data_IF_912336038439
#
_entry.id   IF_912336038439
#
_cell.length_a   1.000
_cell.length_b   1.000
_cell.length_c   1.000
_cell.angle_alpha   90.00
_cell.angle_beta   90.00
_cell.angle_gamma   90.00
#
_symmetry.space_group_name_H-M   'P 1'
#
loop_
_entity.id
_entity.type
_entity.pdbx_description
1 polymer ?
#
# COMPACT_ATOMS: atom_id res chain seq x y z
N UNK A 1 12.80 6.26 -9.08
CA UNK A 1 11.35 6.02 -9.57
C UNK A 1 10.92 4.71 -9.93
N UNK A 2 9.74 3.35 -9.07
CA UNK A 2 9.83 2.46 -9.92
C UNK A 2 8.93 2.29 -10.92
N UNK A 3 9.79 1.48 -12.15
CA UNK A 3 9.07 1.49 -13.30
C UNK A 3 7.45 1.05 -13.98
N UNK A 4 6.58 1.42 -14.39
CA UNK A 4 5.27 0.66 -14.73
C UNK A 4 4.94 -0.76 -14.49
N UNK A 5 6.16 -1.35 -14.93
CA UNK A 5 6.60 -2.62 -15.01
C UNK A 5 6.48 -3.49 -13.45
N UNK A 6 7.62 -2.80 -12.57
CA UNK A 6 7.45 -2.97 -11.66
C UNK A 6 5.74 -3.55 -10.60
N UNK A 7 4.56 -2.53 -11.21
CA UNK A 7 3.91 -2.83 -10.63
C UNK A 7 2.70 -3.83 -11.22
N UNK A 8 3.31 -3.87 -12.99
CA UNK A 8 2.12 -4.90 -13.39
C UNK A 8 2.70 -6.59 -13.64
N UNK A 9 2.55 -6.89 -12.16
CA UNK A 9 2.71 -7.91 -11.57
C UNK A 9 2.17 -8.69 -10.76
N UNK A 10 2.27 -9.81 -10.47
CA UNK A 10 1.28 -10.48 -9.28
C UNK A 10 1.24 -10.21 -7.91
N UNK A 11 0.66 -9.73 -7.42
CA UNK A 11 -0.17 -8.51 -6.34
C UNK A 11 0.75 -9.13 -4.98
N UNK A 12 0.98 -10.61 -4.82
CA UNK A 12 1.38 -10.99 -3.51
C UNK A 12 3.08 -10.76 -3.95
N UNK A 13 3.74 -10.64 -4.87
CA UNK A 13 4.79 -10.61 -5.42
C UNK A 13 5.21 -9.08 -5.44
N UNK A 14 4.65 -8.52 -5.86
CA UNK A 14 4.67 -6.84 -5.45
C UNK A 14 4.40 -6.36 -4.38
N UNK A 15 3.61 -6.90 -3.39
CA UNK A 15 3.73 -6.58 -2.12
C UNK A 15 4.39 -7.12 -1.30
N UNK A 16 5.14 -8.07 -1.74
CA UNK A 16 6.73 -8.62 -0.28
C UNK A 16 7.81 -7.66 -0.99
N UNK A 17 7.92 -7.25 -2.44
CA UNK A 17 8.93 -6.65 -2.77
C UNK A 17 9.14 -5.08 -2.51
N UNK A 18 8.02 -4.62 -2.11
CA UNK A 18 7.22 -3.27 -1.77
C UNK A 18 7.82 -2.91 -0.36
N UNK A 19 8.47 -3.74 0.27
CA UNK A 19 8.96 -3.64 1.64
C UNK A 19 10.41 -3.45 1.58
N UNK A 20 11.00 -2.58 2.25
CA UNK A 20 12.13 -1.54 2.23
C UNK A 20 12.52 -0.60 1.27
N UNK A 21 11.61 -0.32 0.38
CA UNK A 21 11.13 0.05 -0.88
C UNK A 21 11.08 2.02 -0.07
N UNK A 22 10.94 3.06 -0.32
CA UNK A 22 10.66 4.21 -0.03
C UNK A 22 9.01 4.93 -0.66
N UNK A 23 8.11 5.18 0.07
CA UNK A 23 7.01 6.15 -0.62
C UNK A 23 7.79 7.41 -0.18
N UNK A 24 7.43 8.44 -1.38
CA UNK A 24 7.84 9.93 -1.99
C UNK A 24 6.66 10.14 -1.59
N UNK A 25 6.49 11.66 -0.83
CA UNK A 25 5.64 12.52 -1.31
C UNK A 25 5.49 13.78 -0.99
N UNK A 26 5.58 14.68 -1.80
CA UNK A 26 6.65 16.45 -2.10
C UNK A 26 4.96 17.22 -1.68
N UNK A 27 5.08 17.64 -0.12
CA UNK A 27 4.06 18.66 -0.11
C UNK A 27 4.71 20.16 -0.03
N UNK A 28 4.39 20.89 -0.42
CA UNK A 28 4.35 22.26 -0.44
C UNK A 28 5.89 22.36 -0.50
N UNK A 29 6.85 21.47 -2.19
CA UNK A 29 7.96 21.62 -1.96
C UNK A 29 9.23 21.07 -0.99
N UNK A 30 8.95 20.22 -0.06
CA UNK A 30 9.32 19.47 1.09
C UNK A 30 8.84 17.81 0.39
N UNK A 31 9.89 16.79 0.66
CA UNK A 31 9.90 15.55 0.14
C UNK A 31 9.77 15.03 1.60
N UNK A 32 8.62 14.20 1.73
CA UNK A 32 8.34 13.02 2.55
C UNK A 32 8.32 12.28 2.71
N UNK A 33 9.34 11.33 3.50
CA UNK A 33 9.83 10.11 2.71
C UNK A 33 9.68 9.05 4.04
N UNK A 34 9.00 7.89 3.61
CA UNK A 34 9.11 6.32 4.48
C UNK A 34 9.46 5.13 4.04
N UNK A 35 10.07 4.54 4.90
CA UNK A 35 10.48 3.10 3.90
C UNK A 35 9.26 2.29 4.72
N UNK A 36 8.41 1.59 3.62
CA UNK A 36 7.65 0.44 3.53
C UNK A 36 8.25 -0.86 4.20
N UNK A 37 7.28 -0.81 5.54
CA UNK A 37 7.69 -1.79 6.40
C UNK A 37 6.46 -2.81 6.52
N UNK A 38 5.59 -2.58 6.23
CA UNK A 38 4.48 -3.42 6.25
C UNK A 38 3.39 -3.35 5.23
N UNK A 39 2.90 -4.60 4.21
CA UNK A 39 2.08 -4.01 3.21
C UNK A 39 0.80 -5.54 3.43
N UNK A 40 -0.16 -5.50 3.04
CA UNK A 40 -1.36 -5.99 2.87
C UNK A 40 -1.45 -6.54 0.96
N UNK A 41 -1.66 -7.37 0.59
CA UNK A 41 -1.65 -8.08 -0.75
C UNK A 41 -3.71 -8.32 -0.77
N UNK A 42 -4.26 -7.66 -1.50
CA UNK A 42 -5.68 -8.05 -1.97
C UNK A 42 -5.80 -8.23 -3.73
N UNK A 43 -6.59 -9.72 -3.93
CA UNK A 43 -5.96 -10.11 -4.93
C UNK A 43 -6.93 -9.91 -5.99
N UNK A 44 -7.76 -9.19 -5.61
CA UNK A 44 -8.65 -8.95 -6.98
C UNK A 44 -10.29 -9.61 -6.90
N UNK A 45 -11.06 -9.73 -7.70
CA UNK A 45 -12.21 -9.77 -7.10
C UNK A 45 -12.55 -11.27 -6.40
N UNK A 46 -11.77 -12.04 -6.75
CA UNK A 46 -12.29 -13.57 -6.05
C UNK A 46 -11.75 -13.49 -4.85
N UNK A 47 -10.78 -12.39 -3.58
CA UNK A 47 -10.59 -12.29 -3.14
C UNK A 47 -11.61 -11.52 -1.75
N UNK A 48 -12.66 -12.05 -1.16
CA UNK A 48 -13.60 -11.98 -0.47
C UNK A 48 -13.42 -10.88 0.95
N UNK A 49 -12.15 -10.29 0.71
CA UNK A 49 -11.79 -9.44 1.66
C UNK A 49 -11.07 -8.37 0.81
N UNK A 50 -11.03 -8.42 -0.37
CA UNK A 50 -10.98 -6.87 -1.45
C UNK A 50 -12.08 -6.37 -1.44
N UNK A 51 -12.14 -5.08 -2.11
CA UNK A 51 -13.45 -4.04 -2.11
C UNK A 51 -13.74 -4.58 -3.55
N UNK A 52 -12.76 -4.89 -4.24
CA UNK A 52 -12.95 -5.43 -5.65
C UNK A 52 -14.01 -6.69 -5.90
N UNK A 53 -14.17 -7.57 -4.69
CA UNK A 53 -15.07 -8.57 -4.44
C UNK A 53 -16.75 -8.29 -4.95
N UNK A 54 -17.04 -6.97 -4.34
CA UNK A 54 -18.19 -6.66 -4.94
C UNK A 54 -18.23 -6.16 -6.12
N UNK A 55 -17.27 -6.25 -7.16
CA UNK A 55 -17.55 -5.38 -8.60
C UNK A 55 -16.72 -4.28 -8.76
N UNK A 56 -16.99 -4.02 -9.91
CA UNK A 56 -16.89 -1.96 -10.16
C UNK A 56 -17.74 -1.34 -10.17
N UNK A 57 -17.23 -0.26 -9.15
CA UNK A 57 -18.34 0.32 -8.54
C UNK A 57 -17.52 1.91 -8.16
N UNK A 58 -18.27 2.73 -8.14
CA UNK A 58 -17.45 4.04 -8.59
C UNK A 58 -16.40 4.06 -7.36
N UNK A 59 -16.41 3.55 -6.36
CA UNK A 59 -15.68 3.42 -5.36
C UNK A 59 -14.03 2.49 -5.69
N UNK A 60 -14.72 1.40 -6.30
CA UNK A 60 -13.28 0.48 -6.60
C UNK A 60 -12.91 0.92 -8.41
N UNK A 61 -13.58 2.03 -9.16
CA UNK A 61 -13.07 1.75 -10.05
C UNK A 61 -11.47 1.97 -10.48
N UNK A 62 -10.98 3.01 -9.64
CA UNK A 62 -9.34 3.26 -9.66
C UNK A 62 -8.36 1.52 -9.63
N UNK A 63 -9.30 0.91 -8.94
CA UNK A 63 -8.44 -0.57 -8.43
C UNK A 63 -8.54 -1.45 -10.14
N UNK A 64 -9.53 -1.07 -10.72
CA UNK A 64 -9.68 -1.64 -11.88
C UNK A 64 -8.65 -1.29 -13.17
N UNK A 65 -8.48 0.01 -12.58
CA UNK A 65 -7.87 0.67 -13.86
C UNK A 65 -6.25 0.49 -14.30
N UNK A 66 -5.27 0.73 -14.49
CA UNK A 66 -3.70 0.32 -14.85
C UNK A 66 -3.06 0.51 -13.18
N UNK A 67 -2.01 -0.43 -13.27
CA UNK A 67 -1.20 -0.81 -12.53
C UNK A 67 -0.33 0.44 -12.17
N UNK A 68 0.08 0.77 -10.96
CA UNK A 68 0.78 1.77 -10.54
C UNK A 68 0.20 3.44 -10.45
N UNK A 69 -1.57 2.85 -10.39
CA UNK A 69 -1.16 4.11 -9.59
C UNK A 69 -2.18 4.04 -8.28
N UNK A 70 -2.55 5.38 -7.21
CA UNK A 70 -2.89 5.17 -5.85
C UNK A 70 -4.25 4.86 -5.72
N UNK A 71 -4.72 4.11 -5.05
CA UNK A 71 -5.90 3.59 -4.59
C UNK A 71 -6.47 4.33 -3.03
N UNK A 72 -6.85 5.48 -2.45
CA UNK A 72 -6.98 5.88 -1.73
C UNK A 72 -8.81 6.33 -1.16
N UNK A 73 -8.71 5.36 -0.11
CA UNK A 73 -10.35 5.58 0.09
C UNK A 73 -10.27 5.78 1.61
N UNK A 74 -11.60 6.54 2.35
CA UNK A 74 -11.90 6.87 3.77
C UNK A 74 -12.40 5.49 4.21
N UNK A 75 -11.78 5.37 5.65
CA UNK A 75 -12.55 3.91 6.67
C UNK A 75 -13.23 4.95 7.93
N UNK A 76 -14.26 5.11 8.38
CA UNK A 76 -15.53 5.45 9.01
C UNK A 76 -15.20 6.75 8.77
N UNK A 77 -15.19 7.37 7.49
CA UNK A 77 -15.11 8.62 7.66
C UNK A 77 -14.05 9.45 7.51
N UNK A 78 -13.06 9.38 8.18
CA UNK A 78 -11.78 10.06 9.03
C UNK A 78 -10.61 9.25 8.71
N UNK A 79 -10.50 8.52 7.90
CA UNK A 79 -9.17 7.96 8.23
C UNK A 79 -8.67 7.68 6.53
N UNK A 80 -7.66 7.83 6.00
CA UNK A 80 -7.45 7.65 4.66
C UNK A 80 -6.64 6.15 4.69
N UNK A 81 -6.89 5.31 3.56
CA UNK A 81 -6.18 3.97 3.43
C UNK A 81 -5.36 4.03 2.32
N UNK A 82 -3.84 3.98 1.94
CA UNK A 82 -3.41 4.16 0.62
C UNK A 82 -2.77 2.74 -0.27
N UNK A 83 -2.86 2.76 -0.89
CA UNK A 83 -3.09 1.57 -1.65
C UNK A 83 -2.01 1.73 -3.27
N UNK A 84 -1.88 0.55 -3.81
CA UNK A 84 -0.85 0.76 -5.08
C UNK A 84 -1.79 -0.23 -5.81
N UNK A 85 -2.28 -0.07 -6.94
CA UNK A 85 -2.80 -0.76 -7.90
C UNK A 85 -2.06 -1.32 -8.62
N UNK A 86 -2.23 -2.95 -8.64
CA UNK A 86 -1.36 -3.99 -9.30
C UNK A 86 -1.98 -4.99 -10.12
N UNK A 87 -1.20 -5.43 -11.17
CA UNK A 87 -1.66 -6.15 -11.81
C UNK A 87 -2.00 -5.13 -13.42
N UNK A 88 -2.61 -6.21 -14.74
CA UNK A 88 -2.82 -5.84 -16.22
C UNK A 88 -4.39 -4.59 -15.39
N UNK A 89 -4.91 -3.60 -16.35
CA UNK A 89 -5.89 -3.07 -16.07
C UNK A 89 -6.92 -4.28 -16.09
N UNK A 90 -8.07 -3.95 -15.03
CA UNK A 90 -9.45 -4.78 -15.23
C UNK A 90 -9.15 -5.81 -14.28
N UNK A 91 -8.11 -5.78 -13.48
CA UNK A 91 -7.35 -7.10 -12.41
C UNK A 91 -8.75 -6.65 -11.32
N UNK A 92 -8.39 -5.68 -10.70
CA UNK A 92 -8.95 -5.28 -9.49
C UNK A 92 -8.20 -5.43 -8.26
N UNK A 93 -7.27 -5.65 -8.42
CA UNK A 93 -5.81 -6.25 -7.40
C UNK A 93 -5.02 -5.17 -7.18
N UNK A 94 -4.80 -4.84 -5.74
CA UNK A 94 -3.90 -3.55 -5.19
C UNK A 94 -3.08 -4.36 -4.24
N UNK A 95 -1.88 -3.24 -3.24
CA UNK A 95 -1.06 -3.34 -2.06
C UNK A 95 -1.87 -2.40 -1.28
N UNK A 96 -2.27 -2.24 -0.43
CA UNK A 96 -2.33 -1.44 1.00
C UNK A 96 -1.01 -1.66 1.39
N UNK A 97 -0.33 -0.26 1.85
CA UNK A 97 0.42 -0.16 2.71
C UNK A 97 0.05 0.16 3.75
N UNK A 98 0.52 -0.34 5.03
CA UNK A 98 -0.15 -0.64 6.25
C UNK A 98 1.04 0.37 7.60
N UNK A 99 2.44 0.29 7.17
CA UNK A 99 3.00 1.02 8.31
C UNK A 99 4.17 1.00 7.48
N UNK A 100 5.19 2.28 7.71
CA UNK A 100 6.38 3.22 7.47
C UNK A 100 6.99 3.50 9.00
N UNK A 101 8.49 3.28 8.16
CA UNK A 101 9.84 3.43 8.79
C UNK A 101 9.53 4.96 8.22
N UNK A 102 10.01 6.02 9.34
CA UNK A 102 10.24 7.25 9.06
C UNK A 102 12.00 7.86 8.64
N UNK A 103 11.77 7.95 7.54
CA UNK A 103 13.27 8.40 6.91
C UNK A 103 13.37 9.85 7.03
N UNK A 104 12.59 10.75 6.01
CA UNK A 104 12.90 12.41 5.73
C UNK A 104 11.56 12.92 6.12
N UNK A 105 11.86 14.12 6.48
CA UNK A 105 10.24 14.76 6.90
C UNK A 105 9.28 14.55 7.43
N UNK A 106 9.24 13.43 8.20
CA UNK A 106 8.04 12.25 8.52
C UNK A 106 7.96 12.09 10.08
N UNK A 107 6.46 12.65 10.75
CA UNK A 107 6.34 12.70 11.83
C UNK A 107 6.13 10.73 12.47
N UNK A 108 6.79 10.55 13.37
CA UNK A 108 7.52 9.53 13.76
C UNK A 108 5.94 8.53 14.13
N UNK A 109 4.66 9.04 13.81
CA UNK A 109 3.53 8.54 13.64
C UNK A 109 2.85 7.64 12.89
N UNK A 110 3.42 6.69 12.20
CA UNK A 110 3.16 6.25 10.68
C UNK A 110 3.02 4.72 11.06
N UNK A 111 2.47 4.00 12.31
CA UNK A 111 2.36 2.72 12.34
C UNK A 111 1.02 2.62 12.28
N UNK A 112 0.33 2.61 11.09
CA UNK A 112 -1.22 1.86 11.27
C UNK A 112 -1.17 2.76 9.49
N UNK A 113 -2.12 2.22 8.38
CA UNK A 113 -2.50 2.97 7.41
C UNK A 113 -3.13 4.40 7.36
N UNK A 114 -3.93 4.41 8.90
CA UNK A 114 -4.32 5.95 8.72
C UNK A 114 -3.45 6.99 9.62
N UNK A 115 -2.84 6.54 10.02
CA UNK A 115 -1.76 7.16 10.67
C UNK A 115 -0.38 7.75 9.73
N UNK A 116 -0.31 6.69 8.60
CA UNK A 116 1.07 6.91 7.68
C UNK A 116 0.41 7.67 6.45
N UNK A 117 -0.88 7.79 6.61
CA UNK A 117 -1.44 8.92 5.46
C UNK A 117 -1.58 9.99 5.88
N UNK A 118 -1.96 10.44 7.27
CA UNK A 118 -1.52 11.67 7.72
C UNK A 118 -0.52 12.29 7.81
N UNK A 119 0.73 11.61 8.60
CA UNK A 119 2.00 11.61 8.48
C UNK A 119 2.41 11.89 7.29
N UNK A 120 2.29 11.34 5.81
CA UNK A 120 2.37 11.66 4.56
C UNK A 120 2.06 12.82 4.01
N UNK A 121 0.95 12.99 4.17
CA UNK A 121 0.10 14.10 3.90
C UNK A 121 -1.13 13.73 2.86
N UNK A 122 -1.36 12.24 2.57
CA UNK A 122 -2.12 11.69 1.92
C UNK A 122 -3.43 11.51 2.30
N UNK A 123 -4.45 12.35 1.24
CA UNK A 123 -5.96 12.49 1.19
C UNK A 123 -6.53 11.71 -0.11
N UNK A 124 -7.50 11.64 -0.38
CA UNK A 124 -8.62 11.14 -0.87
C UNK A 124 -8.49 12.03 -2.65
N UNK A 125 -7.92 13.26 -2.55
CA UNK A 125 -7.36 13.98 -3.56
C UNK A 125 -6.29 13.49 -4.79
N UNK A 126 -5.67 12.11 -3.90
CA UNK A 126 -4.56 11.60 -4.44
C UNK A 126 -5.37 10.44 -5.47
N UNK A 127 -6.70 9.87 -4.47
CA UNK A 127 -7.41 8.70 -5.57
C UNK A 127 -7.14 8.62 -7.09
N UNK A 128 -6.05 8.06 -7.44
CA UNK A 128 -6.32 7.92 -9.34
C UNK A 128 -4.30 8.67 -9.48
N UNK A 129 -4.08 9.13 -8.33
CA UNK A 129 -2.64 9.55 -8.91
C UNK A 129 -1.96 8.72 -9.56
N UNK A 130 -1.16 8.90 -10.40
CA UNK A 130 -0.22 7.93 -10.98
C UNK A 130 1.09 7.91 -10.17
N UNK A 131 1.70 6.84 -9.49
CA UNK A 131 2.67 6.88 -8.78
C UNK A 131 4.13 6.80 -9.73
N UNK A 132 4.07 7.47 -10.87
CA UNK A 132 5.16 7.61 -11.69
C UNK A 132 5.53 9.22 -11.88
N UNK A 133 4.41 9.77 -11.13
CA UNK A 133 4.53 11.58 -11.00
C UNK A 133 5.96 11.81 -9.82
N UNK A 134 6.21 13.38 -10.24
CA UNK A 134 7.42 13.47 -9.44
C UNK A 134 6.88 13.92 -7.95
N UNK A 135 5.37 14.02 -7.95
CA UNK A 135 5.03 14.94 -6.38
C UNK A 135 4.53 13.14 -5.79
N UNK A 136 4.21 12.15 -6.24
CA UNK A 136 3.79 10.65 -5.54
C UNK A 136 4.67 9.71 -5.86
N UNK A 137 5.47 9.44 -5.14
CA UNK A 137 6.14 7.87 -6.20
C UNK A 137 7.06 6.60 -5.12
N UNK A 138 7.02 5.88 -5.51
CA UNK A 138 7.91 4.75 -4.74
C UNK A 138 9.53 4.59 -5.67
N UNK A 139 10.46 4.46 -4.79
CA UNK A 139 11.58 4.49 -5.31
C UNK A 139 12.84 3.18 -5.13
N UNK A 140 13.75 3.19 -5.41
CA UNK A 140 14.45 2.10 -4.29
C UNK A 140 15.24 2.57 -2.75
N UNK A 141 15.54 2.01 -2.17
CA UNK A 141 16.10 2.40 -1.16
C UNK A 141 18.00 2.18 -0.76
N UNK A 142 18.58 2.06 -1.89
CA UNK A 142 19.73 1.87 -2.54
C UNK A 142 19.85 0.29 -2.30
N UNK A 143 21.34 0.04 -1.93
CA UNK A 143 21.75 -1.25 -1.62
C UNK A 143 20.65 -2.02 -1.15
N UNK A 144 19.79 -3.42 -1.60
CA UNK A 144 18.93 -4.00 -1.02
C UNK A 144 19.15 -4.44 1.06
N UNK A 145 18.37 -4.13 1.51
CA UNK A 145 18.44 -3.97 2.66
C UNK A 145 18.06 -5.48 3.36
N UNK A 146 19.14 -6.24 4.06
CA UNK A 146 18.90 -7.92 4.17
C UNK A 146 18.21 -7.75 5.10
N UNK A 147 16.69 -7.66 4.96
CA UNK A 147 16.01 -8.29 5.96
C UNK A 147 15.04 -9.59 5.92
N UNK A 148 14.70 -9.93 7.02
CA UNK A 148 13.81 -11.77 6.83
C UNK A 148 12.25 -10.77 6.77
N UNK A 149 11.62 -11.53 5.60
CA UNK A 149 9.59 -11.19 5.92
C UNK A 149 9.34 -12.48 6.31
N UNK A 150 8.20 -11.86 7.41
CA UNK A 150 7.22 -12.40 8.01
C UNK A 150 5.82 -12.18 7.11
N UNK A 151 5.10 -13.58 6.96
CA UNK A 151 3.93 -13.15 6.47
C UNK A 151 2.99 -14.03 7.87
N UNK A 152 1.58 -13.14 8.10
CA UNK A 152 0.58 -12.86 8.72
C UNK A 152 -0.76 -12.77 8.15
N UNK A 153 -1.57 -12.94 8.61
CA UNK A 153 -3.18 -12.99 8.24
C UNK A 153 -3.45 -11.66 8.41
N UNK A 154 -4.06 -10.59 7.47
CA UNK A 154 -4.53 -9.14 7.32
C UNK A 154 -5.73 -8.90 8.07
N UNK A 155 -5.08 -8.08 8.55
CA UNK A 155 -5.73 -7.19 9.57
C UNK A 155 -7.33 -6.00 9.43
N UNK A 156 -8.21 -6.70 10.12
CA UNK A 156 -9.52 -6.15 9.94
C UNK A 156 -10.78 -6.60 8.80
N UNK A 157 -10.23 -8.29 8.02
CA UNK A 157 -10.97 -8.59 6.87
C UNK A 157 -11.66 -9.97 7.82
N UNK A 158 -12.16 -9.66 9.54
CA UNK A 158 -12.54 -11.09 9.41
C UNK A 158 -13.67 -11.93 8.69
N UNK A 159 -14.81 -10.61 8.00
CA UNK A 159 -15.50 -10.39 7.51
C UNK A 159 -15.52 -11.53 6.18
N UNK A 160 -14.24 -11.78 6.02
CA UNK A 160 -14.18 -12.38 4.50
C UNK A 160 -13.99 -14.06 4.63
N UNK A 161 -14.58 -14.44 5.86
CA UNK A 161 -14.48 -16.20 6.03
C UNK A 161 -12.93 -16.74 5.88
N UNK A 162 -13.17 -17.84 4.44
CA UNK A 162 -11.24 -18.63 4.86
C UNK A 162 -10.52 -17.26 4.63
N UNK A 163 -11.03 -16.32 3.99
CA UNK A 163 -10.14 -15.58 2.95
C UNK A 163 -9.03 -14.43 3.93
N UNK A 164 -9.65 -14.25 5.55
CA UNK A 164 -9.56 -13.70 6.62
C UNK A 164 -7.78 -14.47 7.40
N UNK A 165 -7.99 -15.75 6.79
CA UNK A 165 -6.70 -16.41 7.48
C UNK A 165 -5.73 -16.65 6.65
N UNK A 166 -5.56 -16.47 5.34
CA UNK A 166 -4.74 -16.14 4.28
C UNK A 166 -3.17 -15.67 4.81
N UNK A 167 -2.43 -15.68 5.00
CA UNK A 167 -0.97 -14.90 5.20
C UNK A 167 -0.59 -13.87 3.89
N UNK A 168 -1.43 -13.27 3.60
CA UNK A 168 -1.05 -12.11 2.80
C UNK A 168 -0.58 -10.65 3.14
N UNK A 169 -0.42 -10.73 4.69
CA UNK A 169 -0.18 -9.27 4.85
C UNK A 169 1.60 -9.71 5.26
N UNK A 170 2.28 -9.00 4.79
CA UNK A 170 3.99 -8.96 4.92
C UNK A 170 4.45 -7.94 5.55
N UNK A 171 5.84 -8.73 6.21
CA UNK A 171 5.95 -7.36 7.34
C UNK A 171 7.70 -7.54 7.43
N UNK A 172 8.66 -6.80 7.34
CA UNK A 172 9.67 -7.03 7.81
C UNK A 172 9.45 -7.10 9.12
N UNK A 173 10.50 -8.26 9.10
CA UNK A 173 10.72 -9.20 10.65
C UNK A 173 11.63 -8.24 11.38
N UNK A 174 10.99 -8.30 13.48
CA UNK A 174 11.11 -7.63 14.07
C UNK A 174 11.40 -5.77 14.39
N UNK A 175 11.07 -5.83 12.83
CA UNK A 175 10.70 -4.07 13.13
C UNK A 175 9.95 -3.35 13.97
N UNK A 176 10.54 -2.28 14.38
CA UNK A 176 9.59 -1.75 15.54
C UNK A 176 9.07 -0.60 15.14
N UNK A 177 8.60 -0.66 13.89
CA UNK A 177 7.55 -0.07 12.95
C UNK A 177 6.00 -0.90 13.07
N UNK A 178 5.92 -1.80 13.07
CA UNK A 178 4.61 -2.22 12.36
C UNK A 178 3.50 -1.91 13.01
N UNK A 179 2.48 -1.82 12.70
CA UNK A 179 1.28 -1.31 12.52
C UNK A 179 0.25 -2.50 13.91
N UNK A 180 0.70 -3.66 13.86
CA UNK A 180 0.27 -4.94 14.94
C UNK A 180 1.55 -6.06 14.74
N UNK A 181 1.99 -6.31 15.66
CA UNK A 181 3.32 -6.93 16.30
C UNK A 181 2.60 -8.55 15.23
#
# INVERSE_FOLDING_TARGET
MLPRAFYDRDTATVARELLGKHLVHVVEGVARVGRIVETEAYLGPHDLAAHSAKGLTTRTRVMYGPPGHAYVYLVYGLHCCFNVVTEGEGSGSAVLLRALEPVANLEPRTRGPGLLCRAMGIDRRLDGADLLSPSLHLVESGPAPRFAIVRRPRVGVDYAGPWARRLLRYCIKDSPWLSRP
#
